data_IF_814941765872
#
_entry.id   IF_814941765872
#
_cell.length_a   1.000
_cell.length_b   1.000
_cell.length_c   1.000
_cell.angle_alpha   90.00
_cell.angle_beta   90.00
_cell.angle_gamma   90.00
#
_symmetry.space_group_name_H-M   'P 1'
#
loop_
_entity.id
_entity.type
_entity.pdbx_description
1 polymer ?
#
# COMPACT_ATOMS: atom_id res chain seq x y z
N UNK A 1 -3.74 18.22 -1.96
CA UNK A 1 -3.18 16.83 -1.37
C UNK A 1 -3.64 15.29 -2.28
N UNK A 2 -2.38 14.64 -2.59
CA UNK A 2 -2.59 13.40 -3.47
C UNK A 2 -3.67 12.62 -2.26
N UNK A 3 -5.10 12.41 -3.04
CA UNK A 3 -5.94 11.18 -2.28
C UNK A 3 -4.97 10.12 -1.75
N UNK A 4 -5.49 9.10 -0.89
CA UNK A 4 -4.94 8.20 -0.56
C UNK A 4 -4.95 6.67 -2.01
N UNK A 5 -5.73 7.20 -2.55
CA UNK A 5 -5.89 6.45 -4.20
C UNK A 5 -4.44 7.00 -5.00
N UNK A 6 -4.73 8.02 -4.97
CA UNK A 6 -3.42 8.47 -5.67
C UNK A 6 -1.99 7.47 -5.27
N UNK A 7 -1.89 7.64 -4.45
CA UNK A 7 -0.81 7.14 -3.40
C UNK A 7 -0.92 5.48 -4.32
N UNK A 8 -1.52 4.77 -3.76
CA UNK A 8 -1.33 3.41 -4.59
C UNK A 8 -1.18 2.81 -5.90
N UNK A 9 -1.44 3.69 -6.68
CA UNK A 9 -1.52 4.13 -8.05
C UNK A 9 -0.42 4.38 -8.50
N UNK A 10 0.14 5.33 -8.08
CA UNK A 10 1.77 5.67 -8.01
C UNK A 10 2.36 4.45 -7.42
N UNK A 11 2.33 4.08 -6.20
CA UNK A 11 3.55 2.67 -5.49
C UNK A 11 3.32 1.40 -6.96
N UNK A 12 2.15 1.25 -7.53
CA UNK A 12 2.16 0.43 -8.91
C UNK A 12 2.82 0.49 -9.56
N UNK A 13 2.76 1.82 -10.57
CA UNK A 13 3.98 2.30 -11.32
C UNK A 13 4.78 2.25 -11.33
N UNK A 14 5.50 2.81 -9.88
CA UNK A 14 7.21 2.93 -9.42
C UNK A 14 7.36 1.65 -9.53
N UNK A 15 6.65 0.57 -8.37
CA UNK A 15 7.55 -0.83 -8.50
C UNK A 15 7.77 -1.55 -9.88
N UNK A 16 6.68 -1.26 -10.60
CA UNK A 16 7.00 -1.76 -12.02
C UNK A 16 8.17 -1.22 -13.17
N UNK A 17 8.13 0.02 -12.66
CA UNK A 17 9.23 0.91 -12.89
C UNK A 17 10.28 0.55 -12.64
N UNK A 18 10.66 0.08 -11.56
CA UNK A 18 11.69 -0.64 -10.61
C UNK A 18 11.87 -2.15 -10.71
N UNK A 19 11.01 -3.03 -11.45
CA UNK A 19 11.02 -4.15 -11.95
C UNK A 19 11.84 -4.55 -13.44
N UNK A 20 11.13 -3.52 -14.08
CA UNK A 20 11.74 -3.43 -15.27
C UNK A 20 13.23 -2.85 -15.76
N UNK A 21 13.86 -2.29 -14.32
CA UNK A 21 14.80 -1.80 -14.71
C UNK A 21 15.79 -2.86 -14.28
N UNK A 22 15.18 -3.85 -13.11
CA UNK A 22 16.12 -4.56 -12.61
C UNK A 22 15.99 -6.12 -12.91
N UNK A 23 15.02 -6.58 -13.25
CA UNK A 23 14.47 -7.88 -14.00
C UNK A 23 15.63 -8.06 -15.05
N UNK A 24 16.19 -7.37 -16.22
CA UNK A 24 17.02 -7.81 -16.94
C UNK A 24 18.36 -8.34 -16.26
N UNK A 25 18.44 -8.07 -14.86
CA UNK A 25 19.96 -7.84 -14.60
C UNK A 25 19.95 -9.46 -13.60
N UNK A 26 18.40 -10.22 -13.23
CA UNK A 26 18.64 -11.27 -12.88
C UNK A 26 18.21 -12.88 -13.65
N UNK A 27 19.01 -13.56 -13.57
CA UNK A 27 18.91 -15.08 -14.00
C UNK A 27 17.29 -15.93 -13.91
N UNK A 28 17.10 -15.58 -12.51
CA UNK A 28 15.22 -15.72 -11.93
C UNK A 28 14.66 -14.90 -11.68
N UNK A 29 13.20 -14.86 -11.88
CA UNK A 29 12.15 -14.62 -11.74
C UNK A 29 11.65 -14.03 -10.03
N UNK A 30 12.06 -14.92 -9.28
CA UNK A 30 12.36 -14.96 -7.83
C UNK A 30 13.21 -13.67 -7.15
N UNK A 31 14.62 -14.14 -7.77
CA UNK A 31 15.63 -12.97 -8.01
C UNK A 31 15.33 -11.45 -7.51
N UNK A 32 14.51 -11.47 -9.06
CA UNK A 32 14.34 -10.13 -9.53
C UNK A 32 13.01 -9.19 -8.47
N UNK A 33 11.98 -10.06 -8.40
CA UNK A 33 11.32 -10.00 -7.40
C UNK A 33 11.72 -9.46 -6.03
N UNK A 34 12.74 -9.76 -5.21
CA UNK A 34 13.38 -9.86 -4.09
C UNK A 34 14.09 -8.21 -4.31
N UNK A 35 14.81 -8.13 -5.39
CA UNK A 35 15.59 -6.80 -5.95
C UNK A 35 14.80 -6.09 -5.78
N UNK A 36 13.88 -5.77 -6.33
CA UNK A 36 12.93 -5.29 -6.93
C UNK A 36 12.38 -4.24 -5.69
N UNK A 37 11.85 -4.53 -4.52
CA UNK A 37 11.52 -4.67 -3.56
C UNK A 37 12.15 -3.63 -2.60
N UNK A 38 13.64 -4.37 -2.44
CA UNK A 38 14.56 -3.29 -2.44
C UNK A 38 15.72 -2.19 -2.48
N UNK A 39 15.05 -1.68 -4.02
CA UNK A 39 15.07 -1.02 -4.39
C UNK A 39 14.81 0.55 -4.02
N UNK A 40 15.57 1.53 -3.73
CA UNK A 40 14.99 2.62 -3.32
C UNK A 40 13.98 2.96 -3.71
N UNK A 41 12.62 3.57 -3.08
CA UNK A 41 11.57 4.15 -3.90
C UNK A 41 11.23 5.52 -3.55
N UNK A 42 10.56 6.01 -4.47
CA UNK A 42 10.84 7.35 -5.02
C UNK A 42 9.74 8.17 -3.64
N UNK A 43 9.03 7.59 -2.78
CA UNK A 43 8.48 8.43 -1.45
C UNK A 43 8.27 6.87 -0.71
N UNK A 44 7.89 7.49 0.47
CA UNK A 44 7.09 6.35 1.33
C UNK A 44 5.69 7.02 0.60
N UNK A 45 4.94 5.59 0.37
CA UNK A 45 3.44 5.48 0.08
C UNK A 45 2.95 5.45 1.12
N UNK A 46 2.26 6.49 1.87
CA UNK A 46 1.48 6.23 2.99
C UNK A 46 0.86 7.94 2.76
N UNK A 47 -0.35 8.10 3.26
CA UNK A 47 -0.43 9.77 3.54
C UNK A 47 0.24 10.40 4.57
N UNK A 48 0.06 11.40 4.56
CA UNK A 48 0.61 12.27 5.42
C UNK A 48 -0.44 12.00 6.67
N UNK A 49 -1.80 11.95 7.01
CA UNK A 49 -2.39 12.27 7.85
C UNK A 49 -1.72 10.95 8.40
N UNK A 50 -2.23 9.28 7.92
CA UNK A 50 -1.92 8.36 8.78
C UNK A 50 -0.19 8.21 9.39
N UNK A 51 0.83 9.09 8.44
CA UNK A 51 1.54 8.67 9.34
C UNK A 51 2.01 9.45 10.30
N UNK A 52 0.99 10.51 10.24
CA UNK A 52 1.40 11.67 11.59
C UNK A 52 0.45 10.88 12.61
N UNK A 53 0.00 10.25 12.17
CA UNK A 53 -1.20 9.64 13.68
C UNK A 53 -0.45 8.43 14.30
N UNK A 54 0.29 7.45 13.48
CA UNK A 54 1.42 6.67 13.52
C UNK A 54 3.09 7.64 14.15
N UNK A 55 3.32 8.35 13.56
CA UNK A 55 4.58 8.95 14.36
C UNK A 55 4.41 9.77 15.77
N UNK A 56 3.05 10.26 15.71
CA UNK A 56 3.05 11.26 17.11
C UNK A 56 3.35 10.96 18.23
N UNK A 57 2.50 9.50 19.00
CA UNK A 57 3.01 9.16 19.95
C UNK A 57 4.49 8.42 19.50
N UNK A 58 5.51 7.85 18.61
CA UNK A 58 6.71 7.15 18.51
C UNK A 58 7.34 8.65 19.22
N UNK A 59 7.32 9.79 18.89
CA UNK A 59 7.99 10.98 18.96
C UNK A 59 7.86 11.65 20.29
N UNK A 60 7.03 10.85 21.37
CA UNK A 60 6.82 10.75 22.92
C UNK A 60 7.34 9.74 23.23
N UNK A 61 8.25 8.67 22.36
CA UNK A 61 8.65 7.52 22.81
C UNK A 61 7.59 6.23 23.18
N UNK A 62 6.03 6.09 22.62
CA UNK A 62 5.40 5.53 22.34
C UNK A 62 5.40 4.36 21.71
N UNK A 63 6.23 3.53 21.60
CA UNK A 63 6.31 2.84 20.04
C UNK A 63 5.33 1.28 19.89
N UNK A 64 4.78 0.95 21.15
CA UNK A 64 3.75 0.30 21.49
C UNK A 64 2.66 -0.72 20.31
N UNK A 65 2.12 0.49 19.76
CA UNK A 65 1.14 0.17 17.93
C UNK A 65 2.33 -0.12 17.05
N UNK A 66 3.59 0.57 17.05
CA UNK A 66 4.43 0.05 15.88
C UNK A 66 5.35 -1.35 15.88
N UNK A 67 5.16 -1.66 17.06
CA UNK A 67 6.23 -3.00 17.55
C UNK A 67 5.47 -4.24 17.45
N UNK A 68 3.67 -4.11 17.27
CA UNK A 68 2.71 -5.19 16.94
C UNK A 68 1.94 -5.03 15.79
N UNK A 69 3.12 -4.03 14.32
CA UNK A 69 2.94 -4.36 13.07
C UNK A 69 3.71 -5.13 12.51
N UNK A 70 2.94 -5.69 11.39
CA UNK A 70 3.91 -6.99 10.49
C UNK A 70 5.59 -6.06 9.91
N UNK A 71 6.29 -6.70 9.95
CA UNK A 71 7.76 -6.31 10.03
C UNK A 71 7.92 -5.17 8.77
N UNK A 72 7.42 -5.29 8.04
CA UNK A 72 8.02 -4.68 6.62
C UNK A 72 7.35 -2.67 7.18
N UNK A 73 6.06 -3.00 7.71
CA UNK A 73 5.36 -1.75 8.09
C UNK A 73 6.13 -0.68 9.29
N UNK A 74 6.64 -1.70 10.21
CA UNK A 74 7.33 -1.77 11.28
C UNK A 74 8.30 -0.48 11.14
N UNK A 75 9.28 -1.35 9.98
CA UNK A 75 10.34 -1.15 9.60
C UNK A 75 10.42 -0.08 8.86
N UNK A 76 9.03 0.65 7.68
CA UNK A 76 8.67 2.11 7.32
C UNK A 76 8.52 2.69 8.39
N UNK A 77 7.55 2.66 9.60
CA UNK A 77 7.73 3.57 10.15
C UNK A 77 8.64 3.97 11.01
N UNK A 78 9.90 3.24 11.33
CA UNK A 78 10.93 3.38 11.68
C UNK A 78 12.31 4.04 10.88
N UNK A 79 12.27 3.81 9.76
CA UNK A 79 12.79 4.68 8.53
C UNK A 79 12.34 6.32 8.48
N UNK A 80 10.90 5.90 8.65
CA UNK A 80 9.90 7.34 8.13
C UNK A 80 10.57 8.11 9.26
N UNK A 81 10.50 7.77 10.81
CA UNK A 81 10.84 8.67 12.10
C UNK A 81 12.36 9.18 11.82
N UNK A 82 13.11 8.30 11.44
CA UNK A 82 14.40 8.57 11.15
C UNK A 82 14.65 9.92 10.24
N UNK A 83 13.73 9.94 8.95
CA UNK A 83 13.69 10.96 8.01
C UNK A 83 12.84 12.41 8.80
N UNK A 84 11.81 12.32 9.40
CA UNK A 84 11.22 13.15 10.09
C UNK A 84 12.17 13.73 11.29
N UNK A 85 12.89 13.12 11.61
CA UNK A 85 14.44 13.80 12.73
C UNK A 85 15.02 14.66 11.86
N UNK A 86 16.06 13.75 11.41
CA UNK A 86 16.88 14.34 10.42
C UNK A 86 16.01 15.69 9.21
N UNK A 87 14.69 15.61 8.84
CA UNK A 87 14.40 16.63 8.23
C UNK A 87 13.86 17.83 9.71
N UNK A 88 13.71 17.71 10.80
CA UNK A 88 13.37 18.61 11.83
C UNK A 88 14.80 19.28 12.97
N UNK A 89 15.90 18.70 12.01
CA UNK A 89 17.15 19.72 12.54
C UNK A 89 17.40 20.36 11.27
N UNK A 90 17.27 20.53 9.98
CA UNK A 90 17.45 21.06 9.21
C UNK A 90 16.39 22.70 9.49
N UNK A 91 17.39 23.84 9.74
CA UNK A 91 17.07 25.07 9.51
C UNK A 91 15.33 25.37 9.29
N UNK A 92 15.35 25.03 7.78
CA UNK A 92 13.59 25.46 7.15
C UNK A 92 12.68 24.94 8.04
N UNK A 93 12.81 23.79 8.90
CA UNK A 93 12.08 23.24 9.76
C UNK A 93 11.81 23.09 10.96
N UNK A 94 12.74 23.92 11.45
CA UNK A 94 12.93 24.53 12.72
C UNK A 94 11.66 25.38 13.24
N UNK A 95 11.10 24.94 14.52
CA UNK A 95 9.78 25.63 14.94
C UNK A 95 8.32 25.03 14.12
N UNK A 96 8.73 24.25 13.24
CA UNK A 96 7.33 23.84 12.55
C UNK A 96 6.92 22.51 13.37
N UNK A 97 5.49 22.07 12.90
CA UNK A 97 4.69 21.51 13.49
C UNK A 97 5.33 19.90 13.15
N UNK A 98 5.01 18.61 13.75
CA UNK A 98 5.28 17.53 13.46
C UNK A 98 4.77 16.92 11.89
N UNK A 99 3.08 17.55 12.23
CA UNK A 99 2.28 17.36 10.93
C UNK A 99 2.81 18.12 9.65
N UNK A 100 3.58 19.01 9.89
CA UNK A 100 4.48 19.67 8.47
C UNK A 100 5.63 18.83 8.16
N UNK A 101 6.31 18.87 8.97
CA UNK A 101 7.33 18.35 8.78
C UNK A 101 7.18 16.48 8.08
N UNK A 102 5.93 16.07 8.15
CA UNK A 102 5.37 14.53 8.29
C UNK A 102 5.21 14.67 6.22
N UNK A 103 4.31 15.85 6.31
CA UNK A 103 4.05 15.93 4.76
C UNK A 103 5.19 16.02 3.74
N UNK A 104 6.36 16.40 4.03
CA UNK A 104 7.69 16.22 3.40
C UNK A 104 8.33 15.11 3.49
N UNK A 105 8.35 14.37 4.68
CA UNK A 105 8.85 12.96 5.26
C UNK A 105 8.73 11.77 4.01
N UNK A 106 6.94 12.33 3.74
CA UNK A 106 6.26 11.17 3.19
C UNK A 106 6.90 11.25 1.82
N UNK A 107 6.91 12.15 0.94
CA UNK A 107 7.37 12.60 -0.27
C UNK A 107 8.97 12.64 -0.64
N UNK A 108 9.69 12.36 0.60
CA UNK A 108 11.28 11.90 0.48
C UNK A 108 11.20 10.72 0.12
N UNK A 109 12.61 10.45 -0.73
CA UNK A 109 12.89 9.12 -0.95
C UNK A 109 12.87 8.14 0.00
N UNK A 110 12.37 6.98 -0.31
CA UNK A 110 12.31 5.72 1.30
C UNK A 110 13.41 4.91 0.59
N UNK A 111 14.20 4.41 1.41
CA UNK A 111 15.13 3.23 1.14
C UNK A 111 14.61 2.11 0.44
N UNK A 112 13.83 1.70 0.43
CA UNK A 112 13.19 0.41 -0.22
C UNK A 112 11.44 0.86 -0.09
N UNK A 113 10.42 -0.71 -1.24
CA UNK A 113 9.30 -0.48 -1.03
C UNK A 113 8.57 -0.83 0.24
N UNK A 114 9.39 -1.25 0.77
CA UNK A 114 8.46 -1.93 2.26
C UNK A 114 7.46 -3.21 2.32
N UNK A 115 7.97 -4.17 0.66
CA UNK A 115 7.12 -5.11 1.16
C UNK A 115 7.67 -6.80 0.74
N UNK A 116 7.07 -7.43 0.81
CA UNK A 116 8.37 -8.85 0.13
C UNK A 116 8.11 -9.06 -1.01
N UNK A 117 9.13 -10.06 -1.70
CA UNK A 117 8.98 -10.39 -2.93
C UNK A 117 7.70 -10.88 -3.99
N UNK A 118 6.97 -11.53 -2.80
CA UNK A 118 5.86 -12.98 -3.19
C UNK A 118 4.34 -11.58 -3.13
N UNK A 119 4.57 -10.88 -2.35
CA UNK A 119 3.41 -9.75 -2.29
C UNK A 119 3.79 -8.66 -3.82
N UNK A 120 4.50 -8.67 -3.71
CA UNK A 120 4.98 -8.05 -5.68
C UNK A 120 4.64 -9.03 -6.40
N UNK A 121 5.01 -10.00 -6.63
CA UNK A 121 4.32 -10.90 -7.15
C UNK A 121 3.06 -10.81 -7.76
N UNK A 122 2.02 -11.30 -6.77
CA UNK A 122 0.48 -11.19 -6.69
C UNK A 122 0.50 -9.93 -6.94
N UNK A 123 0.77 -8.80 -6.77
CA UNK A 123 0.47 -7.41 -7.20
C UNK A 123 0.51 -7.17 -8.80
N UNK A 124 2.10 -7.70 -9.04
CA UNK A 124 2.33 -7.81 -10.80
C UNK A 124 1.21 -8.57 -11.64
N UNK A 125 1.26 -9.94 -10.79
CA UNK A 125 0.01 -11.05 -11.63
C UNK A 125 -1.81 -10.55 -11.85
N UNK A 126 -1.36 -9.49 -10.77
CA UNK A 126 -3.24 -8.64 -10.45
C UNK A 126 -3.17 -7.38 -11.39
N UNK A 127 -1.84 -6.48 -11.76
CA UNK A 127 -1.65 -5.42 -12.83
C UNK A 127 -2.28 -6.27 -14.49
N UNK A 128 -1.15 -7.47 -14.46
CA UNK A 128 -1.46 -7.67 -15.52
C UNK A 128 -2.39 -8.46 -16.55
N UNK A 129 -3.75 -8.87 -15.31
CA UNK A 129 -4.83 -9.85 -15.53
C UNK A 129 -5.56 -8.38 -15.29
N UNK A 130 -5.36 -7.11 -15.16
CA UNK A 130 -6.63 -6.36 -15.05
C UNK A 130 -7.23 -6.35 -14.16
N UNK A 131 -6.97 -6.65 -12.65
CA UNK A 131 -7.72 -7.12 -11.65
C UNK A 131 -7.42 -5.53 -10.60
N UNK A 132 -7.18 -4.94 -11.31
CA UNK A 132 -7.77 -3.43 -10.13
C UNK A 132 -8.65 -2.78 -10.50
N UNK A 133 -9.17 -2.18 -10.01
CA UNK A 133 -10.24 -0.95 -10.20
C UNK A 133 -9.55 0.40 -10.30
N UNK A 134 -10.48 1.17 -11.58
CA UNK A 134 -10.38 2.12 -11.99
C UNK A 134 -9.64 3.44 -10.40
N UNK A 135 -9.42 2.92 -9.49
CA UNK A 135 -8.88 3.21 -7.47
C UNK A 135 -7.71 2.38 -7.33
N UNK A 136 -7.40 2.03 -8.42
CA UNK A 136 -6.39 0.82 -7.99
C UNK A 136 -6.03 -0.10 -6.69
N UNK A 137 -7.61 -0.38 -6.39
CA UNK A 137 -8.20 -1.05 -5.82
C UNK A 137 -8.18 -2.71 -5.80
N UNK A 138 -7.44 -3.59 -5.67
CA UNK A 138 -7.41 -5.40 -6.40
C UNK A 138 -8.60 -5.72 -6.10
N UNK A 139 -9.27 -5.68 -6.92
CA UNK A 139 -10.74 -7.04 -7.86
C UNK A 139 -10.10 -8.33 -7.34
N UNK A 140 -11.06 -8.89 -6.60
CA UNK A 140 -11.02 -10.12 -6.40
C UNK A 140 -12.27 -10.15 -7.65
N UNK A 141 -11.88 -10.75 -8.52
CA UNK A 141 -13.24 -11.39 -9.77
C UNK A 141 -13.96 -12.45 -9.53
N UNK A 142 -12.84 -13.73 -8.68
CA UNK A 142 -13.54 -14.77 -8.15
C UNK A 142 -14.58 -14.77 -7.22
N UNK A 143 -14.15 -13.54 -5.81
CA UNK A 143 -15.48 -13.06 -5.12
C UNK A 143 -16.37 -12.20 -5.43
N UNK A 144 -16.37 -11.62 -6.82
CA UNK A 144 -17.31 -10.45 -6.74
C UNK A 144 -18.22 -11.88 -8.00
N UNK A 145 -17.64 -12.77 -8.22
CA UNK A 145 -18.51 -13.90 -9.23
C UNK A 145 -19.22 -14.83 -8.27
N UNK A 146 -18.79 -15.31 -7.45
CA UNK A 146 -19.64 -16.07 -6.24
C UNK A 146 -20.41 -15.39 -5.72
N UNK A 147 -20.20 -14.00 -4.93
CA UNK A 147 -20.88 -13.12 -4.40
C UNK A 147 -22.07 -12.92 -5.72
N UNK A 148 -22.07 -12.53 -6.76
CA UNK A 148 -23.67 -12.05 -7.83
C UNK A 148 -24.38 -13.55 -7.83
N UNK A 149 -23.01 -14.55 -8.04
CA UNK A 149 -23.86 -16.16 -8.48
C UNK A 149 -24.86 -16.75 -6.80
N UNK A 150 -24.56 -15.97 -5.63
CA UNK A 150 -24.93 -16.08 -4.65
C UNK A 150 -26.46 -15.30 -4.09
N UNK A 151 -26.67 -14.10 -4.93
CA UNK A 151 -27.38 -12.82 -4.94
C UNK A 151 -28.50 -13.59 -5.98
N UNK A 152 -28.16 -13.74 -6.88
CA UNK A 152 -28.79 -14.82 -8.30
C UNK A 152 -29.55 -15.93 -7.70
N UNK A 153 -29.28 -16.60 -7.47
CA UNK A 153 -30.00 -17.63 -6.54
C UNK A 153 -30.74 -17.06 -5.44
N UNK A 154 -30.38 -16.28 -4.82
CA UNK A 154 -31.68 -15.77 -3.64
C UNK A 154 -32.43 -15.17 -4.33
N UNK A 155 -32.34 -14.02 -5.24
CA UNK A 155 -33.71 -14.00 -6.08
C UNK A 155 -34.62 -14.98 -6.73
N UNK A 156 -33.93 -16.30 -7.54
CA UNK A 156 -34.46 -16.88 -7.74
C UNK A 156 -35.49 -17.93 -6.82
N UNK A 157 -34.87 -18.27 -5.69
CA UNK A 157 -35.66 -18.17 -4.34
C UNK A 157 -36.74 -17.56 -3.92
N UNK A 158 -36.17 -16.36 -3.62
CA UNK A 158 -37.59 -15.62 -3.22
C UNK A 158 -38.45 -15.59 -4.27
N UNK A 159 -38.51 -15.47 -5.58
CA UNK A 159 -39.47 -15.34 -7.04
C UNK A 159 -40.11 -16.47 -6.43
N UNK A 160 -39.71 -17.52 -6.15
CA UNK A 160 -40.02 -19.07 -6.35
C UNK A 160 -41.44 -18.95 -5.63
N UNK A 161 -40.60 -18.53 -4.34
CA UNK A 161 -41.85 -18.51 -3.18
C UNK A 161 -43.04 -17.62 -3.04
N UNK A 162 -42.55 -16.39 -3.72
CA UNK A 162 -43.38 -15.16 -4.26
C UNK A 162 -44.86 -16.27 -5.03
N UNK A 163 -44.22 -16.48 -5.77
CA UNK A 163 -45.25 -17.69 -7.08
C UNK A 163 -46.00 -18.58 -6.30
N UNK A 164 -45.20 -19.14 -5.40
CA UNK A 164 -45.85 -20.84 -4.41
C UNK A 164 -47.17 -20.10 -3.27
N UNK A 165 -47.32 -18.45 -3.34
CA UNK A 165 -48.14 -18.10 -2.30
C UNK A 165 -49.46 -17.80 -2.84
N UNK A 166 -49.19 -17.42 -4.21
CA UNK A 166 -50.51 -17.13 -5.40
C UNK A 166 -51.26 -18.19 -5.68
N UNK A 167 -50.84 -19.06 -5.50
CA UNK A 167 -52.20 -20.87 -6.13
C UNK A 167 -52.57 -21.23 -4.14
#
# INVERSE_FOLDING_TARGET
MKNDYDISRQFQDDLIKAYNRVAPTCLMQSQAWEKTVKQPAPRYYISAKQASQILSPMVRGDFSRVDMMIPNKRRMYYSLLEKVIELSEKRAFVGKSLTYIVQFAVSSPAPEFFITGSSFRVIRSALKNNRYDDEGRMVNVKYRERAYEKLKKKRERMKALRCGLQS
#
